data_IF_901061821582
#
_entry.id   IF_901061821582
#
_cell.length_a   1.000
_cell.length_b   1.000
_cell.length_c   1.000
_cell.angle_alpha   90.00
_cell.angle_beta   90.00
_cell.angle_gamma   90.00
#
_symmetry.space_group_name_H-M   'P 1'
#
loop_
_entity.id
_entity.type
_entity.pdbx_description
1 polymer ?
#
# COMPACT_ATOMS: atom_id res chain seq x y z
N UNK A 1 -23.78 -11.62 -7.90
CA UNK A 1 -22.81 -12.12 -8.99
C UNK A 1 -23.50 -13.69 -9.04
N UNK A 2 -22.66 -13.93 -8.10
CA UNK A 2 -22.88 -15.63 -8.12
C UNK A 2 -24.16 -16.13 -8.14
N UNK A 3 -25.60 -15.58 -7.84
CA UNK A 3 -26.90 -16.13 -7.91
C UNK A 3 -27.24 -15.92 -9.63
N UNK A 4 -26.28 -15.22 -10.29
CA UNK A 4 -26.92 -15.04 -11.34
C UNK A 4 -25.51 -15.65 -12.91
N UNK A 5 -24.52 -16.32 -11.64
CA UNK A 5 -23.55 -16.36 -12.77
C UNK A 5 -23.37 -15.39 -13.86
N UNK A 6 -22.74 -14.47 -13.12
CA UNK A 6 -21.83 -13.58 -14.03
C UNK A 6 -20.38 -12.79 -13.29
N UNK A 7 -19.49 -12.13 -13.84
CA UNK A 7 -18.64 -11.58 -12.83
C UNK A 7 -19.49 -10.52 -12.74
N UNK A 8 -18.36 -10.23 -11.41
CA UNK A 8 -19.55 -8.52 -10.52
C UNK A 8 -19.31 -7.64 -11.48
N UNK A 9 -18.06 -7.31 -11.87
CA UNK A 9 -17.88 -6.00 -13.20
C UNK A 9 -18.81 -5.44 -14.29
N UNK A 10 -19.55 -7.18 -14.83
CA UNK A 10 -20.92 -6.83 -15.33
C UNK A 10 -21.89 -6.26 -14.72
N UNK A 11 -22.35 -6.60 -13.48
CA UNK A 11 -23.57 -5.89 -12.63
C UNK A 11 -23.10 -4.50 -12.65
N UNK A 12 -22.24 -4.01 -11.44
CA UNK A 12 -21.82 -3.09 -10.74
C UNK A 12 -20.03 -3.01 -11.20
N UNK A 13 -20.01 -1.95 -11.64
CA UNK A 13 -18.35 -1.66 -11.78
C UNK A 13 -17.61 -1.42 -10.61
N UNK A 14 -16.28 -1.41 -9.88
CA UNK A 14 -15.52 -1.17 -8.69
C UNK A 14 -15.77 0.21 -8.91
N UNK A 15 -15.46 0.81 -10.14
CA UNK A 15 -15.82 2.51 -9.88
C UNK A 15 -16.69 3.38 -9.52
N UNK A 16 -17.85 2.56 -9.67
CA UNK A 16 -19.08 3.17 -9.30
C UNK A 16 -19.73 2.89 -8.14
N UNK A 17 -19.27 2.19 -7.09
CA UNK A 17 -19.56 2.22 -5.60
C UNK A 17 -19.24 3.30 -5.47
N UNK A 18 -18.07 4.19 -4.92
CA UNK A 18 -17.49 5.37 -4.05
C UNK A 18 -18.60 6.21 -4.77
N UNK A 19 -18.79 6.68 -6.19
CA UNK A 19 -19.71 7.49 -6.70
C UNK A 19 -20.93 7.40 -6.39
N UNK A 20 -21.69 5.91 -6.18
CA UNK A 20 -23.04 5.66 -5.28
C UNK A 20 -22.89 5.84 -4.00
N UNK A 21 -21.99 6.03 -3.07
CA UNK A 21 -21.97 6.31 -1.90
C UNK A 21 -21.92 7.97 -1.63
N UNK A 22 -21.03 8.63 -2.57
CA UNK A 22 -21.28 9.56 -2.38
C UNK A 22 -22.07 10.33 -2.86
N UNK A 23 -22.92 9.88 -3.89
CA UNK A 23 -24.50 10.76 -4.20
C UNK A 23 -25.44 10.25 -3.11
N UNK A 24 -25.87 8.90 -2.81
CA UNK A 24 -26.74 8.03 -2.57
C UNK A 24 -28.13 8.21 -2.48
N UNK A 25 -28.28 7.56 -3.97
CA UNK A 25 -29.34 8.03 -4.60
C UNK A 25 -30.81 7.12 -4.25
N UNK A 26 -31.65 7.85 -4.09
CA UNK A 26 -33.14 7.42 -3.10
C UNK A 26 -34.28 6.66 -4.07
N UNK A 27 -33.87 7.26 -5.45
CA UNK A 27 -34.85 6.74 -6.64
C UNK A 27 -34.05 6.04 -7.93
N UNK A 28 -34.59 5.57 -8.90
CA UNK A 28 -34.05 5.25 -9.99
C UNK A 28 -33.50 6.49 -11.11
N UNK A 29 -34.16 7.37 -10.85
CA UNK A 29 -33.61 8.30 -11.52
C UNK A 29 -32.11 8.87 -11.16
N UNK A 30 -31.88 8.94 -9.78
CA UNK A 30 -30.88 8.90 -8.94
C UNK A 30 -29.71 8.21 -9.55
N UNK A 31 -30.05 6.98 -9.37
CA UNK A 31 -29.33 6.17 -10.05
C UNK A 31 -28.91 5.95 -11.20
N UNK A 32 -29.41 6.45 -12.64
CA UNK A 32 -28.95 7.31 -13.75
C UNK A 32 -27.89 7.91 -13.30
N UNK A 33 -27.69 9.23 -12.43
CA UNK A 33 -27.13 9.77 -12.46
C UNK A 33 -25.32 9.74 -12.36
N UNK A 34 -25.35 8.11 -11.55
CA UNK A 34 -23.92 7.81 -11.52
C UNK A 34 -23.35 6.88 -13.07
N UNK A 35 -22.35 7.33 -13.24
CA UNK A 35 -21.43 7.04 -14.33
C UNK A 35 -21.70 5.71 -15.19
N UNK A 36 -22.05 5.17 -16.11
CA UNK A 36 -22.47 4.11 -16.32
C UNK A 36 -23.44 3.10 -15.85
N UNK A 37 -24.36 3.83 -15.09
CA UNK A 37 -25.62 2.54 -14.88
C UNK A 37 -26.66 3.46 -16.03
N UNK A 38 -26.87 1.92 -16.50
CA UNK A 38 -27.91 2.17 -17.40
C UNK A 38 -29.46 2.10 -17.14
N UNK A 39 -30.41 3.07 -17.73
CA UNK A 39 -31.91 3.30 -17.77
C UNK A 39 -32.70 1.82 -17.29
N UNK A 40 -32.06 0.74 -18.01
CA UNK A 40 -32.33 -0.63 -17.35
C UNK A 40 -32.03 -1.56 -16.89
N UNK A 41 -30.98 -0.89 -16.22
CA UNK A 41 -30.40 -1.72 -14.44
C UNK A 41 -31.00 -0.56 -13.28
N UNK A 42 -31.75 0.67 -13.40
CA UNK A 42 -31.60 1.54 -12.48
C UNK A 42 -33.63 1.14 -12.23
N UNK A 43 -34.29 0.93 -12.99
CA UNK A 43 -35.44 0.20 -13.51
C UNK A 43 -35.59 -1.34 -13.40
N UNK A 44 -34.76 -1.77 -13.59
CA UNK A 44 -34.71 -3.43 -12.94
C UNK A 44 -34.98 -3.73 -12.06
N UNK A 45 -34.63 -4.98 -11.52
CA UNK A 45 -34.48 -5.83 -10.58
C UNK A 45 -33.70 -5.68 -9.35
N UNK A 46 -32.52 -5.63 -10.27
CA UNK A 46 -31.15 -5.35 -9.43
C UNK A 46 -30.69 -3.79 -9.28
N UNK A 47 -31.41 -2.52 -9.66
CA UNK A 47 -31.60 -1.42 -9.53
C UNK A 47 -32.66 -1.05 -8.40
N UNK A 48 -33.60 -1.77 -8.21
CA UNK A 48 -34.68 -1.84 -6.84
C UNK A 48 -34.04 -2.55 -5.53
N UNK A 49 -32.86 -3.52 -5.67
CA UNK A 49 -32.18 -4.04 -4.65
C UNK A 49 -30.79 -3.58 -4.34
N UNK A 50 -30.67 -2.63 -5.22
CA UNK A 50 -29.35 -1.49 -4.55
C UNK A 50 -30.09 -0.63 -3.98
N UNK A 51 -31.04 0.32 -4.61
CA UNK A 51 -31.82 1.52 -3.54
C UNK A 51 -32.29 0.94 -2.36
N UNK A 52 -32.64 -0.27 -2.14
CA UNK A 52 -32.82 -1.28 -0.83
C UNK A 52 -31.79 -0.89 0.32
N UNK A 53 -30.90 -1.26 -0.49
CA UNK A 53 -29.47 -1.95 0.06
C UNK A 53 -28.93 -0.22 0.50
N UNK A 54 -28.87 0.54 -0.32
CA UNK A 54 -28.83 1.97 -0.10
C UNK A 54 -29.18 2.34 1.27
N UNK A 55 -30.74 2.35 1.16
CA UNK A 55 -31.59 3.10 1.89
C UNK A 55 -30.99 2.35 3.81
N UNK A 56 -31.39 1.01 3.56
CA UNK A 56 -30.94 0.35 4.73
C UNK A 56 -29.68 0.51 5.67
N UNK A 57 -28.78 1.17 4.33
CA UNK A 57 -27.41 1.61 5.11
C UNK A 57 -27.29 2.81 5.37
N UNK A 58 -28.23 3.70 4.96
CA UNK A 58 -28.72 4.94 5.47
C UNK A 58 -29.36 5.05 6.96
N UNK A 59 -29.65 4.17 6.92
CA UNK A 59 -30.49 4.00 8.54
C UNK A 59 -29.43 3.30 9.63
N UNK A 60 -28.89 2.56 9.22
CA UNK A 60 -27.44 2.29 10.23
C UNK A 60 -26.89 3.64 10.87
N UNK A 61 -26.87 3.55 12.50
CA UNK A 61 -26.27 4.41 13.13
C UNK A 61 -25.14 4.52 12.80
N UNK A 62 -24.57 5.85 13.41
CA UNK A 62 -23.22 5.61 13.43
C UNK A 62 -21.61 5.11 13.93
N UNK A 63 -22.49 4.71 15.19
CA UNK A 63 -22.04 3.61 16.21
C UNK A 63 -21.75 2.20 15.46
N UNK A 64 -22.39 2.11 14.86
CA UNK A 64 -22.65 0.55 14.35
C UNK A 64 -21.83 0.27 12.75
N UNK A 65 -21.48 1.27 12.08
CA UNK A 65 -20.78 1.72 11.06
C UNK A 65 -19.01 1.09 11.23
N UNK A 66 -18.71 0.37 9.90
CA UNK A 66 -17.24 -0.27 10.28
C UNK A 66 -16.78 0.51 10.82
N UNK A 67 -15.66 1.00 11.17
CA UNK A 67 -14.35 1.70 11.58
C UNK A 67 -13.63 2.09 9.82
N UNK A 68 -13.55 3.03 9.39
CA UNK A 68 -12.88 3.32 8.09
C UNK A 68 -11.13 2.88 8.39
N UNK A 69 -11.26 2.16 7.87
CA UNK A 69 -9.34 1.43 8.27
C UNK A 69 -8.50 3.32 7.61
N UNK A 70 -7.95 3.34 8.65
CA UNK A 70 -7.26 4.28 8.88
C UNK A 70 -6.18 4.28 7.73
N UNK A 71 -5.95 5.18 6.99
CA UNK A 71 -4.54 4.85 6.19
C UNK A 71 -3.92 5.26 7.16
N UNK A 72 -3.06 4.29 7.51
CA UNK A 72 -2.16 4.48 8.17
C UNK A 72 -1.54 6.14 7.88
N UNK A 73 -1.17 6.87 8.78
CA UNK A 73 -0.52 7.91 8.31
C UNK A 73 1.42 7.21 8.28
N UNK A 74 1.52 6.67 7.48
CA UNK A 74 3.17 6.06 7.38
C UNK A 74 3.79 7.15 7.28
N UNK A 75 4.02 8.07 8.37
CA UNK A 75 4.59 9.01 8.57
C UNK A 75 5.94 8.72 6.86
N UNK A 76 5.87 9.42 5.90
CA UNK A 76 6.34 8.88 5.22
C UNK A 76 8.37 8.70 5.33
N UNK A 77 8.59 7.65 4.91
CA UNK A 77 10.32 7.35 5.51
C UNK A 77 10.91 8.75 5.14
N UNK A 78 11.80 8.65 5.97
CA UNK A 78 12.76 9.90 6.11
C UNK A 78 13.82 9.66 4.53
N UNK A 79 13.40 10.50 3.86
CA UNK A 79 13.51 10.30 1.86
C UNK A 79 15.39 10.44 1.69
N UNK A 80 16.15 11.02 2.89
CA UNK A 80 17.57 11.02 3.21
C UNK A 80 18.23 9.46 3.59
N UNK A 81 17.24 9.36 4.94
CA UNK A 81 17.75 7.61 5.07
C UNK A 81 17.31 6.33 4.55
N UNK A 82 16.35 7.04 3.27
CA UNK A 82 15.73 5.86 2.47
C UNK A 82 16.91 5.59 1.08
N UNK A 83 17.36 7.06 0.97
CA UNK A 83 18.78 6.91 -0.36
C UNK A 83 20.17 6.59 0.18
N UNK A 84 20.71 6.91 1.86
CA UNK A 84 21.71 6.23 2.21
C UNK A 84 21.52 4.87 2.46
N UNK A 85 20.52 4.15 2.58
CA UNK A 85 19.91 2.68 3.01
C UNK A 85 20.30 1.99 1.13
N UNK A 86 19.50 2.45 0.30
CA UNK A 86 19.54 2.15 -1.18
C UNK A 86 20.99 2.01 -1.79
N UNK A 87 21.90 3.15 -1.17
CA UNK A 87 23.26 3.42 -1.82
C UNK A 87 24.03 1.90 -1.35
N UNK A 88 23.73 2.02 0.03
CA UNK A 88 24.24 0.48 0.82
C UNK A 88 24.37 -0.39 0.75
N UNK A 89 22.97 -0.67 0.29
CA UNK A 89 22.44 -1.84 -0.76
C UNK A 89 23.11 -1.95 -1.99
N UNK A 90 23.16 -0.86 -2.75
CA UNK A 90 23.65 -1.37 -4.20
C UNK A 90 25.30 -1.56 -4.10
N UNK A 91 25.72 -1.04 -3.01
CA UNK A 91 27.31 -1.28 -2.53
C UNK A 91 27.81 -2.84 -2.54
N UNK A 92 26.60 -3.16 -1.09
CA UNK A 92 26.74 -5.02 -0.75
C UNK A 92 25.85 -5.75 -2.08
N UNK A 93 25.00 -5.40 -2.47
CA UNK A 93 25.08 -6.49 -3.79
C UNK A 93 25.98 -6.27 -5.09
N UNK A 94 26.73 -5.29 -5.59
CA UNK A 94 27.69 -5.35 -6.53
C UNK A 94 29.16 -5.92 -6.35
N UNK A 95 29.60 -5.59 -4.81
CA UNK A 95 30.41 -6.08 -4.18
C UNK A 95 30.48 -7.75 -3.70
N UNK A 96 29.02 -8.48 -3.99
CA UNK A 96 28.58 -10.03 -3.58
C UNK A 96 28.48 -10.32 -4.76
N UNK A 97 28.20 -9.68 -5.78
CA UNK A 97 27.74 -10.08 -7.00
C UNK A 97 26.10 -10.27 -7.22
N UNK A 98 25.44 -9.82 -6.11
CA UNK A 98 23.85 -10.32 -6.25
C UNK A 98 23.16 -9.41 -6.54
N UNK A 99 21.76 -9.51 -7.34
CA UNK A 99 20.91 -8.54 -7.47
C UNK A 99 20.35 -8.16 -6.26
N UNK A 100 20.34 -6.70 -6.31
CA UNK A 100 19.82 -5.92 -4.84
C UNK A 100 18.43 -6.16 -4.44
N UNK A 101 17.59 -6.55 -5.21
CA UNK A 101 16.22 -7.13 -5.03
C UNK A 101 15.96 -8.32 -3.99
N UNK A 102 16.80 -9.43 -4.39
CA UNK A 102 17.05 -10.54 -3.96
C UNK A 102 17.76 -10.12 -2.15
N UNK A 103 17.83 -9.57 -2.16
CA UNK A 103 18.39 -8.73 -0.38
C UNK A 103 17.28 -8.30 0.19
N UNK A 104 16.89 -6.90 -0.51
CA UNK A 104 15.84 -6.22 -0.06
C UNK A 104 14.41 -5.53 -1.01
N UNK A 105 13.26 -5.61 -1.08
CA UNK A 105 12.61 -4.89 -1.38
C UNK A 105 12.98 -3.36 -1.21
N UNK A 106 12.32 -2.31 -2.22
CA UNK A 106 11.91 -1.28 -2.01
C UNK A 106 10.94 -0.88 -0.63
N UNK A 107 9.85 -1.85 -0.51
CA UNK A 107 9.36 -1.50 0.81
C UNK A 107 10.18 -2.21 2.14
N UNK A 108 11.14 -3.14 1.72
CA UNK A 108 11.93 -3.30 3.66
C UNK A 108 12.55 -2.24 3.14
N UNK A 109 12.93 -1.34 2.39
CA UNK A 109 13.63 -0.28 2.62
C UNK A 109 12.98 0.97 2.95
N UNK A 110 11.97 0.78 2.70
CA UNK A 110 10.83 2.40 3.34
C UNK A 110 10.57 1.91 4.93
N UNK A 111 10.31 0.57 5.23
CA UNK A 111 10.06 0.08 6.48
C UNK A 111 11.30 0.04 7.24
N UNK A 112 12.63 -0.31 6.78
CA UNK A 112 13.71 0.08 8.01
C UNK A 112 13.79 1.30 8.08
N UNK A 113 13.91 2.07 6.94
CA UNK A 113 13.76 3.46 7.23
C UNK A 113 12.74 4.16 8.41
N UNK A 114 11.83 3.76 8.79
CA UNK A 114 10.76 4.32 9.35
C UNK A 114 10.31 3.70 10.49
N UNK A 115 10.28 1.82 11.22
CA UNK A 115 9.80 1.12 11.89
C UNK A 115 11.53 1.11 12.70
N UNK A 116 11.09 1.28 13.95
CA UNK A 116 12.47 0.84 15.12
C UNK A 116 12.88 -0.47 15.36
N UNK A 117 11.81 -1.60 15.06
CA UNK A 117 12.43 -3.18 15.44
C UNK A 117 11.50 -3.83 13.94
N UNK A 118 11.64 -3.73 13.13
CA UNK A 118 10.89 -4.23 11.67
C UNK A 118 11.19 -5.85 11.90
N UNK A 119 10.19 -6.03 11.40
CA UNK A 119 10.58 -8.01 11.12
C UNK A 119 10.62 -8.04 9.90
N UNK A 120 12.18 -7.90 8.90
CA UNK A 120 12.25 -7.97 7.57
C UNK A 120 12.87 -9.42 7.26
N UNK A 121 12.61 -9.76 5.73
CA UNK A 121 13.42 -10.78 5.22
C UNK A 121 15.25 -10.32 5.11
N UNK A 122 15.47 -9.26 5.18
CA UNK A 122 16.81 -8.88 4.66
C UNK A 122 17.71 -8.80 6.06
N UNK A 123 16.85 -8.66 7.35
CA UNK A 123 17.35 -8.69 8.64
C UNK A 123 17.64 -10.08 9.58
N UNK A 124 17.40 -11.15 8.31
CA UNK A 124 17.59 -12.64 8.88
C UNK A 124 18.48 -13.30 7.83
N UNK A 125 18.79 -14.43 8.32
CA UNK A 125 20.23 -15.33 7.75
C UNK A 125 21.15 -14.59 6.59
N UNK A 126 21.61 -14.90 5.65
CA UNK A 126 22.42 -14.71 4.88
C UNK A 126 21.93 -13.23 4.60
N UNK A 127 20.93 -12.94 4.32
CA UNK A 127 20.58 -11.21 3.88
C UNK A 127 20.83 -10.48 5.05
N UNK A 128 20.51 -10.25 6.38
CA UNK A 128 21.35 -10.17 7.42
C UNK A 128 23.03 -9.99 7.31
N UNK A 129 23.26 -10.75 7.13
CA UNK A 129 25.10 -10.63 7.24
C UNK A 129 25.68 -10.03 5.85
N UNK A 130 24.99 -9.96 4.75
CA UNK A 130 25.12 -9.50 3.29
C UNK A 130 24.73 -7.53 3.90
N UNK A 131 23.49 -7.31 4.40
CA UNK A 131 23.22 -6.07 4.56
C UNK A 131 22.25 -5.47 5.45
N UNK A 132 21.82 -6.76 5.67
CA UNK A 132 20.69 -6.05 7.30
C UNK A 132 21.69 -5.42 8.27
N UNK A 133 22.49 -6.35 8.86
CA UNK A 133 23.12 -5.93 10.00
C UNK A 133 23.86 -4.44 9.78
N UNK A 134 24.64 -4.47 9.06
CA UNK A 134 25.13 -2.62 8.28
C UNK A 134 24.22 -1.15 7.83
N UNK A 135 23.11 -2.42 7.49
CA UNK A 135 21.83 -1.66 7.07
C UNK A 135 21.18 -1.00 8.94
N UNK A 136 21.15 -1.76 9.72
CA UNK A 136 20.75 -1.14 10.66
C UNK A 136 22.20 -0.30 11.65
N UNK A 137 22.99 -0.69 11.33
CA UNK A 137 24.35 0.38 11.86
C UNK A 137 24.09 1.74 12.11
N UNK A 138 23.68 1.80 10.52
CA UNK A 138 24.14 3.02 9.15
C UNK A 138 22.75 3.80 9.94
N UNK A 139 21.64 3.42 10.00
CA UNK A 139 20.68 3.71 10.77
C UNK A 139 20.40 3.93 11.80
N UNK A 140 21.37 3.89 12.82
CA UNK A 140 22.16 3.54 14.30
C UNK A 140 22.76 4.75 14.66
N UNK A 141 23.24 5.39 13.50
CA UNK A 141 24.63 6.25 13.00
C UNK A 141 25.74 5.86 14.11
N UNK A 142 26.00 4.35 13.48
CA UNK A 142 27.63 3.42 13.89
C UNK A 142 27.96 3.31 12.59
N UNK A 143 28.05 3.52 11.73
CA UNK A 143 28.79 3.46 9.97
C UNK A 143 28.27 4.90 9.90
N UNK A 144 29.32 5.26 8.48
CA UNK A 144 28.62 5.94 7.39
C UNK A 144 29.07 5.45 6.40
N UNK A 145 28.73 6.35 5.09
CA UNK A 145 29.29 5.67 3.75
C UNK A 145 29.68 7.19 3.39
N UNK A 146 31.36 6.72 2.56
CA UNK A 146 32.05 7.32 1.98
C UNK A 146 32.08 7.07 0.92
N UNK A 147 32.61 8.01 -0.33
CA UNK A 147 32.85 8.08 -1.32
C UNK A 147 34.35 8.16 -2.09
N UNK A 148 34.83 7.28 -2.34
CA UNK A 148 36.31 7.24 -2.44
C UNK A 148 36.10 6.88 -3.89
N UNK A 149 36.45 8.00 -4.96
CA UNK A 149 37.13 7.68 -6.37
C UNK A 149 35.22 7.18 -7.01
N UNK A 150 35.28 6.30 -7.33
CA UNK A 150 34.07 5.38 -8.27
C UNK A 150 33.55 4.38 -7.09
N UNK A 151 33.76 4.11 -6.07
CA UNK A 151 33.22 3.41 -5.07
C UNK A 151 32.67 4.16 -3.86
N UNK A 152 31.70 3.37 -3.16
CA UNK A 152 31.22 3.94 -1.98
C UNK A 152 31.86 2.97 -0.44
N UNK A 153 32.29 3.05 0.76
CA UNK A 153 32.80 2.84 1.40
C UNK A 153 32.40 2.95 2.36
N UNK A 154 32.21 1.46 3.60
CA UNK A 154 31.63 1.54 4.60
C UNK A 154 32.81 2.09 5.76
N UNK A 155 32.49 3.41 6.25
CA UNK A 155 33.81 3.73 7.63
C UNK A 155 32.37 3.45 8.78
N UNK A 156 33.63 2.93 9.69
CA UNK A 156 32.76 3.10 11.48
C UNK A 156 33.02 4.64 11.55
N UNK A 157 31.63 4.85 12.74
CA UNK A 157 31.41 6.17 13.23
C UNK A 157 31.99 6.24 14.80
N UNK A 158 32.96 6.90 15.60
CA UNK A 158 33.45 6.48 16.56
C UNK A 158 31.92 7.05 17.38
#
# INVERSE_FOLDING_TARGET
>A
AMRVNVPRQRIVRDEQIPELAALAPEDAEGLTRVRGISSGFAGGKSGRALLEVIAATKSIPDSDLPESPRAAETARPPAGLVALLKVLLAERAGANNVAARLIASGEDIDRLASEDAPNLPCLQGWRAELFGNDALRLKGGRIALAARGRRVEVVDLP
#
